data_IF_388010647144
#
_entry.id   IF_388010647144
#
_cell.length_a   1.000
_cell.length_b   1.000
_cell.length_c   1.000
_cell.angle_alpha   90.00
_cell.angle_beta   90.00
_cell.angle_gamma   90.00
#
_symmetry.space_group_name_H-M   'P 1'
#
loop_
_entity.id
_entity.type
_entity.pdbx_description
1 polymer ?
#
# COMPACT_ATOMS: atom_id res chain seq x y z
N UNK A 1 12.67 4.15 -1.47
CA UNK A 1 12.88 3.26 -2.02
C UNK A 1 13.05 3.57 -3.40
N UNK A 2 13.75 3.68 -4.52
CA UNK A 2 12.90 3.35 -5.63
C UNK A 2 13.50 2.54 -6.36
N UNK A 3 13.07 1.35 -6.95
CA UNK A 3 13.02 -0.26 -7.73
C UNK A 3 11.82 -0.98 -7.46
N UNK A 4 12.47 -2.00 -7.53
CA UNK A 4 11.19 -3.03 -7.00
C UNK A 4 10.86 -3.69 -5.46
N UNK A 5 11.98 -2.84 -4.55
CA UNK A 5 11.99 -2.99 -3.24
C UNK A 5 10.95 -1.58 -2.73
N UNK A 6 10.33 -2.14 -1.65
CA UNK A 6 10.00 -0.94 -1.11
C UNK A 6 9.65 -1.12 0.69
N UNK A 7 10.09 -0.30 1.18
CA UNK A 7 9.66 -0.03 2.57
C UNK A 7 8.44 0.26 3.24
N UNK A 8 7.76 0.55 2.21
CA UNK A 8 6.55 1.54 2.61
C UNK A 8 5.94 1.45 1.71
N UNK A 9 4.51 0.93 1.57
CA UNK A 9 2.80 0.63 0.64
C UNK A 9 1.89 1.65 1.21
N UNK A 10 1.64 2.87 0.19
CA UNK A 10 0.55 3.49 0.99
C UNK A 10 -0.89 3.07 0.96
N UNK A 11 -1.61 2.89 1.91
CA UNK A 11 -2.94 1.91 1.42
C UNK A 11 -3.96 3.24 1.29
N UNK A 12 -4.73 3.74 0.33
CA UNK A 12 -5.32 4.40 0.03
C UNK A 12 -7.26 3.76 -0.07
N UNK A 13 -7.81 3.47 0.99
CA UNK A 13 -8.53 2.94 1.34
C UNK A 13 -9.98 4.69 0.80
N UNK A 14 -11.00 4.16 -0.09
CA UNK A 14 -11.96 4.46 -0.29
C UNK A 14 -12.93 4.06 0.74
N UNK A 15 -13.30 4.72 1.50
CA UNK A 15 -14.20 4.28 2.97
C UNK A 15 -15.55 5.04 2.45
N UNK A 16 -16.87 4.49 2.95
CA UNK A 16 -18.55 4.35 2.96
C UNK A 16 -18.80 4.22 4.48
N UNK A 17 -19.76 4.86 5.12
CA UNK A 17 -20.38 4.37 6.30
C UNK A 17 -21.56 3.21 5.55
N UNK A 18 -21.09 1.93 6.64
CA UNK A 18 -21.95 1.23 6.57
C UNK A 18 -23.65 1.20 5.93
N UNK A 19 -24.38 1.97 6.97
CA UNK A 19 -25.55 2.35 7.29
C UNK A 19 -25.78 3.23 5.80
N UNK A 20 -25.17 3.98 5.69
CA UNK A 20 -25.51 4.96 4.35
C UNK A 20 -24.95 3.89 3.17
N UNK A 21 -24.33 3.08 2.73
CA UNK A 21 -24.38 1.42 1.84
C UNK A 21 -25.50 1.25 1.80
N UNK A 22 -26.19 0.64 2.70
CA UNK A 22 -27.15 0.08 3.35
C UNK A 22 -28.72 0.74 2.64
N UNK A 23 -28.36 2.01 3.11
CA UNK A 23 -29.73 2.86 2.74
C UNK A 23 -29.93 3.30 1.16
N UNK A 24 -29.08 2.79 0.71
CA UNK A 24 -29.14 2.97 -1.04
C UNK A 24 -29.91 1.95 -2.02
N UNK A 25 -30.56 2.08 -2.84
CA UNK A 25 -31.13 1.00 -3.37
C UNK A 25 -30.04 -0.26 -4.34
N UNK A 26 -30.59 -1.14 -5.03
CA UNK A 26 -29.48 -1.96 -5.16
C UNK A 26 -28.74 -1.49 -6.25
N UNK A 27 -29.43 -0.46 -7.45
CA UNK A 27 -29.03 -0.01 -8.12
C UNK A 27 -27.89 0.75 -8.49
N UNK A 28 -27.90 1.91 -6.87
CA UNK A 28 -26.86 2.56 -6.77
C UNK A 28 -25.99 2.01 -6.34
N UNK A 29 -26.01 0.98 -5.03
CA UNK A 29 -24.73 -0.04 -4.53
C UNK A 29 -24.38 -0.81 -5.03
N UNK A 30 -25.01 -1.11 -6.61
CA UNK A 30 -23.98 -2.10 -8.07
C UNK A 30 -23.33 -0.99 -8.56
N UNK A 31 -23.79 0.37 -9.06
CA UNK A 31 -22.87 1.84 -9.51
C UNK A 31 -22.04 1.51 -8.83
N UNK A 32 -22.18 2.20 -7.70
CA UNK A 32 -21.02 2.32 -6.71
C UNK A 32 -19.81 1.67 -6.80
N UNK A 33 -20.40 0.11 -6.31
CA UNK A 33 -19.22 -0.79 -6.32
C UNK A 33 -18.63 -0.90 -8.00
N UNK A 34 -19.18 -0.98 -9.05
CA UNK A 34 -18.45 -0.95 -10.24
C UNK A 34 -17.64 0.33 -10.57
N UNK A 35 -18.32 1.92 -9.81
CA UNK A 35 -17.33 2.64 -10.41
C UNK A 35 -16.10 2.21 -9.25
N UNK A 36 -16.43 2.01 -7.91
CA UNK A 36 -15.05 1.57 -6.93
C UNK A 36 -13.71 0.38 -7.70
N UNK A 37 -14.58 -0.12 -8.84
CA UNK A 37 -13.65 -1.34 -9.49
C UNK A 37 -12.93 -0.25 -10.60
N UNK A 38 -13.35 0.50 -10.81
CA UNK A 38 -13.41 0.99 -12.45
C UNK A 38 -12.03 2.04 -11.52
N UNK A 39 -11.84 2.72 -10.53
CA UNK A 39 -11.30 3.68 -10.16
C UNK A 39 -10.16 3.00 -9.61
N UNK A 40 -10.43 1.81 -9.01
CA UNK A 40 -9.39 0.47 -8.67
C UNK A 40 -8.13 0.39 -9.78
N UNK A 41 -8.86 0.01 -10.74
CA UNK A 41 -7.81 -0.28 -11.52
C UNK A 41 -7.26 0.52 -12.50
N UNK A 42 -7.55 1.76 -12.75
CA UNK A 42 -7.09 3.46 -13.33
C UNK A 42 -5.83 3.79 -12.16
N UNK A 43 -6.38 3.58 -10.45
CA UNK A 43 -5.51 3.98 -9.88
C UNK A 43 -4.65 2.95 -9.86
N UNK A 44 -4.27 1.81 -9.95
CA UNK A 44 -3.11 1.13 -10.08
C UNK A 44 -2.52 1.69 -10.90
N UNK A 45 -2.61 1.99 -12.47
CA UNK A 45 -2.31 2.06 -13.00
C UNK A 45 -1.37 3.60 -13.10
N UNK A 46 -2.35 4.66 -13.12
CA UNK A 46 -1.73 5.70 -12.78
C UNK A 46 -0.30 6.01 -11.52
N UNK A 47 -0.95 5.20 -10.42
CA UNK A 47 0.75 5.23 -9.08
C UNK A 47 1.48 4.74 -9.88
N UNK A 48 1.25 3.57 -10.68
CA UNK A 48 3.18 3.35 -11.35
C UNK A 48 3.62 4.20 -11.85
N UNK A 49 2.97 5.02 -12.50
CA UNK A 49 3.65 6.38 -13.67
C UNK A 49 4.10 7.37 -12.31
N UNK A 50 3.10 7.90 -11.55
CA UNK A 50 3.64 8.60 -10.63
C UNK A 50 4.79 8.00 -9.67
N UNK A 51 5.01 7.00 -9.36
CA UNK A 51 6.44 6.43 -8.69
C UNK A 51 7.71 6.91 -9.54
N UNK A 52 7.47 6.58 -10.98
CA UNK A 52 8.67 6.86 -11.80
C UNK A 52 8.59 8.34 -12.25
N UNK A 53 8.13 9.18 -12.73
CA UNK A 53 7.60 10.41 -12.46
C UNK A 53 8.41 11.38 -11.06
N UNK A 54 7.97 11.22 -9.73
CA UNK A 54 8.22 11.02 -8.49
C UNK A 54 10.00 10.95 -8.90
N UNK A 55 10.88 9.86 -8.95
CA UNK A 55 11.92 9.89 -8.99
C UNK A 55 12.81 10.78 -10.21
N UNK A 56 12.51 11.26 -11.59
CA UNK A 56 12.61 12.07 -12.05
C UNK A 56 12.74 13.38 -11.91
N UNK A 57 11.22 13.56 -11.05
CA UNK A 57 11.62 14.94 -10.56
C UNK A 57 12.30 15.54 -9.20
N UNK A 58 13.09 14.26 -8.21
CA UNK A 58 13.80 14.62 -7.13
C UNK A 58 15.45 14.38 -8.49
N UNK A 59 15.63 14.22 -9.25
CA UNK A 59 16.97 13.62 -9.48
C UNK A 59 16.83 14.95 -10.19
N UNK A 60 16.01 15.64 -10.90
CA UNK A 60 16.06 17.17 -11.44
C UNK A 60 16.09 17.69 -10.52
N UNK A 61 15.59 17.87 -9.38
CA UNK A 61 16.28 18.96 -8.05
C UNK A 61 17.27 18.72 -7.47
N UNK A 62 18.09 17.77 -8.02
CA UNK A 62 19.50 17.32 -7.13
C UNK A 62 19.63 16.24 -6.32
N UNK A 63 17.88 15.66 -6.01
CA UNK A 63 18.09 14.59 -4.88
C UNK A 63 18.95 13.19 -4.97
N UNK A 64 19.97 12.58 -4.56
CA UNK A 64 20.38 11.14 -4.82
C UNK A 64 19.15 10.55 -4.66
N UNK A 65 18.92 9.84 -5.47
CA UNK A 65 18.42 8.87 -5.68
C UNK A 65 19.52 7.33 -5.27
N UNK A 66 19.06 6.81 -4.16
CA UNK A 66 19.57 5.27 -3.60
C UNK A 66 18.16 4.12 -4.28
N UNK A 67 18.94 3.11 -4.93
CA UNK A 67 18.35 1.56 -5.27
C UNK A 67 18.80 0.69 -4.11
N UNK A 68 17.88 0.13 -3.04
CA UNK A 68 18.40 -0.66 -2.09
C UNK A 68 18.60 -1.95 -2.86
N UNK A 69 19.69 -2.22 -2.55
CA UNK A 69 20.31 -3.94 -2.60
C UNK A 69 19.31 -4.48 -2.10
N UNK A 70 19.43 -6.03 -2.27
CA UNK A 70 18.50 -7.33 -2.28
C UNK A 70 19.15 -7.46 -0.52
N UNK A 71 20.15 -7.45 0.29
CA UNK A 71 21.21 -7.51 0.98
C UNK A 71 20.38 -6.12 2.33
N UNK A 72 20.93 -5.12 1.54
CA UNK A 72 20.29 -4.29 2.42
C UNK A 72 18.91 -3.76 2.67
N UNK A 73 17.94 -4.95 1.94
CA UNK A 73 16.29 -4.75 1.95
C UNK A 73 16.33 -5.77 3.11
N UNK A 74 17.43 -6.54 2.97
CA UNK A 74 16.84 -7.74 4.33
C UNK A 74 17.49 -7.62 5.69
N UNK A 75 18.35 -6.83 5.44
CA UNK A 75 18.88 -6.23 6.88
C UNK A 75 17.74 -5.44 6.98
N UNK A 76 16.83 -4.64 6.94
CA UNK A 76 16.17 -3.36 6.91
C UNK A 76 14.19 -4.57 7.81
N UNK A 77 14.33 -5.35 6.43
CA UNK A 77 13.02 -6.47 6.81
C UNK A 77 13.86 -7.26 8.36
N UNK A 78 14.85 -7.67 8.96
CA UNK A 78 15.26 -8.36 9.90
C UNK A 78 15.23 -7.46 11.10
N UNK A 79 15.64 -6.03 10.55
CA UNK A 79 15.46 -4.96 12.02
C UNK A 79 13.59 -4.69 12.24
N UNK A 80 12.73 -4.91 10.94
CA UNK A 80 11.37 -4.57 11.20
C UNK A 80 10.64 -5.91 12.25
N UNK A 81 11.01 -7.12 11.74
CA UNK A 81 10.51 -7.90 12.12
C UNK A 81 11.13 -7.89 13.79
N UNK A 82 12.23 -7.54 13.84
CA UNK A 82 12.40 -7.41 15.69
C UNK A 82 11.85 -6.26 16.19
N UNK A 83 11.06 -5.34 15.69
CA UNK A 83 10.52 -4.17 16.57
C UNK A 83 9.33 -3.74 15.90
N UNK A 84 8.77 -3.26 14.49
CA UNK A 84 7.45 -2.96 14.22
C UNK A 84 6.51 -3.97 13.99
N UNK A 85 6.83 -5.04 13.94
CA UNK A 85 6.12 -6.41 13.37
C UNK A 85 5.60 -6.60 14.73
N UNK A 86 6.75 -6.97 15.68
CA UNK A 86 6.45 -7.58 17.01
C UNK A 86 5.36 -6.58 17.68
N UNK A 87 5.74 -5.09 17.86
CA UNK A 87 4.71 -4.17 18.12
C UNK A 87 3.28 -3.95 17.69
N UNK A 88 3.34 -4.13 16.14
CA UNK A 88 2.17 -4.52 15.76
C UNK A 88 1.07 -5.49 16.16
N UNK A 89 1.84 -7.14 16.07
CA UNK A 89 1.15 -7.74 16.65
C UNK A 89 0.82 -7.98 18.31
N UNK A 90 1.65 -7.70 18.93
CA UNK A 90 1.23 -7.06 20.39
C UNK A 90 -0.29 -6.09 20.58
N UNK A 91 0.05 -4.96 19.75
CA UNK A 91 -1.20 -4.13 19.62
C UNK A 91 -2.42 -4.01 19.57
N UNK A 92 -2.63 -5.70 18.23
CA UNK A 92 -3.71 -6.06 17.98
C UNK A 92 -4.35 -7.39 17.83
N UNK A 93 -5.59 -7.40 18.41
CA UNK A 93 -5.98 -8.50 18.42
C UNK A 93 -5.94 -9.90 17.20
N UNK A 94 -5.87 -9.45 16.09
CA UNK A 94 -5.26 -10.32 15.17
C UNK A 94 -4.27 -9.85 14.18
N UNK A 95 -3.00 -9.10 15.38
CA UNK A 95 -1.82 -8.62 14.64
C UNK A 95 -1.18 -9.94 14.19
N UNK A 96 -1.25 -11.18 14.26
CA UNK A 96 -0.35 -11.90 13.40
C UNK A 96 -1.04 -12.54 12.49
N UNK A 97 -2.09 -12.65 12.26
CA UNK A 97 -2.62 -13.13 11.35
C UNK A 97 -2.87 -12.00 9.94
N UNK A 98 -2.82 -11.00 10.68
CA UNK A 98 -2.90 -9.57 9.66
C UNK A 98 -1.40 -9.74 9.13
N UNK A 99 -0.48 -9.61 10.04
CA UNK A 99 0.70 -9.74 9.09
C UNK A 99 1.18 -11.01 8.31
N UNK A 100 0.88 -12.09 8.70
CA UNK A 100 1.44 -13.03 8.18
C UNK A 100 0.54 -13.13 6.87
N UNK A 101 -0.27 -12.58 6.31
CA UNK A 101 -1.84 -12.33 5.74
C UNK A 101 -0.37 -11.54 4.61
N UNK A 102 0.11 -10.45 4.95
CA UNK A 102 0.82 -8.87 4.16
C UNK A 102 2.30 -10.01 3.79
N UNK A 103 2.32 -11.01 4.66
CA UNK A 103 3.91 -11.45 4.04
C UNK A 103 3.50 -12.46 3.15
N UNK A 104 2.71 -13.10 3.04
CA UNK A 104 2.18 -14.31 1.80
C UNK A 104 1.85 -13.95 0.67
N UNK A 105 2.06 -12.34 -0.11
CA UNK A 105 1.55 -11.51 -0.79
C UNK A 105 3.02 -11.66 -1.58
N UNK A 106 3.24 -12.21 -2.43
CA UNK A 106 4.78 -12.04 -3.76
C UNK A 106 4.31 -10.90 -4.81
#
# INVERSE_FOLDING_TARGET
PAGKTALWFMYQPLLMNKSVFESLNKNQQEALMAGAKKAEAYYLAEAKKEDQASVNVFKKNGVEIKEMSADEFNAWRSIAKETSYKKFVSGYKDGQRLLDLALSVN
#
